data_IF_006193234409
#
_entry.id   IF_006193234409
#
_cell.length_a   1.000
_cell.length_b   1.000
_cell.length_c   1.000
_cell.angle_alpha   90.00
_cell.angle_beta   90.00
_cell.angle_gamma   90.00
#
_symmetry.space_group_name_H-M   'P 1'
#
loop_
_entity.id
_entity.type
_entity.pdbx_description
1 polymer ?
#
# COMPACT_ATOMS: atom_id res chain seq x y z
N UNK A 1 2.65 -11.23 9.69
CA UNK A 1 1.86 -10.24 9.23
C UNK A 1 2.64 -9.86 7.48
N UNK A 2 1.71 -10.36 7.16
CA UNK A 2 2.24 -10.09 5.34
C UNK A 2 2.57 -8.60 5.66
N UNK A 3 3.46 -8.51 4.79
CA UNK A 3 4.01 -6.91 4.65
C UNK A 3 3.54 -6.95 3.03
N UNK A 4 2.76 -6.01 2.96
CA UNK A 4 1.91 -4.89 1.56
C UNK A 4 2.69 -3.96 1.43
N UNK A 5 3.66 -4.24 -0.08
CA UNK A 5 3.56 -3.23 -0.59
C UNK A 5 2.43 -1.72 -1.24
N UNK A 6 2.41 -0.65 -1.02
CA UNK A 6 2.14 0.35 -1.57
C UNK A 6 2.24 1.56 -2.24
N UNK A 7 2.00 2.21 -3.60
CA UNK A 7 2.56 3.11 -4.31
C UNK A 7 1.51 4.65 -4.34
N UNK A 8 1.99 5.29 -3.77
CA UNK A 8 0.70 6.94 -3.71
C UNK A 8 1.33 7.18 -4.95
N UNK A 9 -0.33 7.32 -5.98
CA UNK A 9 0.15 7.53 -7.51
C UNK A 9 0.16 9.28 -7.42
N UNK A 10 0.12 10.35 -6.29
CA UNK A 10 -0.22 11.54 -6.07
C UNK A 10 1.49 12.26 -5.99
N UNK A 11 2.42 11.45 -5.21
CA UNK A 11 3.45 11.50 -4.36
C UNK A 11 4.53 10.72 -5.21
N UNK A 12 4.09 9.32 -6.15
CA UNK A 12 5.07 8.45 -6.14
C UNK A 12 5.82 7.68 -5.41
N UNK A 13 5.36 8.03 -4.10
CA UNK A 13 6.29 7.50 -2.78
C UNK A 13 5.46 5.84 -2.94
N UNK A 14 6.15 5.06 -2.66
CA UNK A 14 6.67 3.44 -2.46
C UNK A 14 6.76 3.48 -0.76
N UNK A 15 6.11 2.12 -0.11
CA UNK A 15 5.78 2.46 1.76
C UNK A 15 5.23 0.82 1.73
N UNK A 16 6.24 0.10 2.78
CA UNK A 16 5.47 -1.04 3.12
C UNK A 16 4.57 -1.03 4.49
N UNK A 17 3.89 -1.30 4.23
CA UNK A 17 2.54 -1.94 5.19
C UNK A 17 1.97 -3.10 5.61
N UNK A 18 2.51 -3.46 6.88
CA UNK A 18 2.32 -4.64 7.85
C UNK A 18 0.79 -4.53 8.17
N UNK A 19 0.10 -5.80 7.02
CA UNK A 19 -1.34 -5.47 7.38
C UNK A 19 -1.69 -6.65 7.43
N UNK A 20 -2.61 -7.42 8.50
CA UNK A 20 -3.67 -8.20 8.53
C UNK A 20 -4.64 -8.94 7.45
N UNK A 21 -4.71 -10.05 7.32
CA UNK A 21 -5.11 -10.10 6.07
C UNK A 21 -7.14 -9.76 6.31
N UNK A 22 -7.58 -9.75 7.23
CA UNK A 22 -8.52 -9.30 8.24
C UNK A 22 -8.68 -7.51 7.89
N UNK A 23 -7.79 -7.02 7.65
CA UNK A 23 -7.48 -5.13 7.73
C UNK A 23 -7.73 -4.93 6.02
N UNK A 24 -9.21 -3.64 6.32
CA UNK A 24 -9.08 -3.29 4.82
C UNK A 24 -8.20 -2.41 4.29
N UNK A 25 -7.66 -2.66 3.48
CA UNK A 25 -6.67 -2.29 2.00
C UNK A 25 -6.38 -0.87 2.56
N UNK A 26 -5.55 -0.02 2.12
CA UNK A 26 -5.27 1.17 2.47
C UNK A 26 -5.12 1.78 1.03
N UNK A 27 -6.11 2.47 0.89
CA UNK A 27 -6.32 2.91 -0.55
C UNK A 27 -5.85 4.60 -0.65
N UNK A 28 -5.88 5.00 0.55
CA UNK A 28 -5.28 6.39 0.78
C UNK A 28 -3.65 6.13 1.25
N UNK A 29 -2.79 7.13 0.93
CA UNK A 29 -1.29 7.73 1.41
C UNK A 29 -1.85 8.39 2.66
N UNK A 30 -1.16 7.80 3.83
CA UNK A 30 -1.58 8.26 5.45
C UNK A 30 -1.06 10.26 5.39
N UNK A 31 0.22 10.28 4.31
CA UNK A 31 0.88 11.62 4.44
C UNK A 31 0.11 12.54 3.41
N UNK A 32 0.59 11.82 2.08
CA UNK A 32 -0.04 12.67 0.66
C UNK A 32 -1.66 12.79 0.86
N UNK A 33 -2.22 11.77 1.19
CA UNK A 33 -3.75 11.76 1.44
C UNK A 33 -4.27 11.44 -0.11
N UNK A 34 -2.77 11.11 -1.09
CA UNK A 34 -3.53 10.91 -2.38
C UNK A 34 -3.87 9.38 -2.77
N UNK A 35 -4.58 9.15 -3.91
CA UNK A 35 -5.08 7.38 -3.74
C UNK A 35 -3.55 6.39 -3.80
N UNK A 36 -3.53 5.69 -2.78
CA UNK A 36 -2.59 4.62 -3.03
C UNK A 36 -2.93 3.26 -3.68
N UNK A 37 -2.06 2.92 -4.38
CA UNK A 37 -2.29 1.15 -4.87
C UNK A 37 -1.54 0.33 -4.21
N UNK A 38 -2.12 -1.06 -4.30
CA UNK A 38 -1.54 -1.97 -3.71
C UNK A 38 -0.66 -2.44 -4.67
N UNK A 39 0.82 -2.29 -4.35
CA UNK A 39 1.78 -3.31 -5.73
C UNK A 39 1.99 -5.05 -4.52
N UNK A 40 0.72 -5.27 -5.06
CA UNK A 40 1.53 -6.66 -5.34
C UNK A 40 2.35 -7.51 -6.11
N UNK A 41 3.78 -7.47 -4.99
CA UNK A 41 4.68 -8.02 -6.17
C UNK A 41 4.07 -9.67 -6.53
N UNK A 42 3.68 -9.49 -7.71
CA UNK A 42 3.22 -11.26 -8.11
C UNK A 42 4.74 -12.22 -7.61
N UNK A 43 4.47 -13.38 -6.89
CA UNK A 43 5.48 -14.48 -7.03
C UNK A 43 5.74 -14.81 -8.39
N UNK A 44 6.84 -14.65 -9.10
CA UNK A 44 7.38 -15.24 -10.37
C UNK A 44 7.83 -16.40 -10.26
#
# INVERSE_FOLDING_TARGET
MPLYEYRCLSCNETFEVRQKFSDEPIAKHADCGGEAKRLLSAPQ
#
